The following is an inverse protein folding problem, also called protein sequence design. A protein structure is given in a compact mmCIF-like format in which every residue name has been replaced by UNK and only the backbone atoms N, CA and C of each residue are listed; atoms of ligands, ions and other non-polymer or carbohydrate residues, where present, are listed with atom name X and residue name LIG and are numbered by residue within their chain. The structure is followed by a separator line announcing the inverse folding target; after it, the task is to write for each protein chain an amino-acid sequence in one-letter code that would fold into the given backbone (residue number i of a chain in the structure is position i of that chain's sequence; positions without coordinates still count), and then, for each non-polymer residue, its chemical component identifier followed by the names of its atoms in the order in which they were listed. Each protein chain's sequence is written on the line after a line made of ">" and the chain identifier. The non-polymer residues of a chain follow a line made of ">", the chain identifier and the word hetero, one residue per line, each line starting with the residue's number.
data_IF_387824260140
#
_entry.id   IF_387824260140
#
_cell.length_a   1.000
_cell.length_b   1.000
_cell.length_c   1.000
_cell.angle_alpha   90.00
_cell.angle_beta   90.00
_cell.angle_gamma   90.00
#
_symmetry.space_group_name_H-M   'P 1'
#
loop_
_entity.id
_entity.type
_entity.pdbx_description
1 polymer ?
#
# COMPACT_ATOMS: atom_id res chain seq x y z
N UNK A 1 -12.91 4.80 20.98
CA UNK A 1 -11.77 3.62 20.05
C UNK A 1 -10.57 3.54 19.44
N UNK A 2 -10.95 4.81 18.31
CA UNK A 2 -9.37 4.85 17.38
C UNK A 2 -8.50 5.32 18.11
N UNK A 3 -8.82 6.32 19.19
CA UNK A 3 -7.63 7.27 20.21
C UNK A 3 -7.50 6.27 21.39
N UNK A 4 -7.98 5.50 21.51
CA UNK A 4 -7.66 4.46 22.60
C UNK A 4 -7.16 3.07 22.43
N UNK A 5 -6.76 2.58 21.15
CA UNK A 5 -6.81 1.32 20.26
C UNK A 5 -5.64 1.57 19.54
N UNK A 6 -5.30 2.77 18.74
CA UNK A 6 -4.28 2.98 17.99
C UNK A 6 -3.11 3.79 18.28
N UNK A 7 -1.95 3.25 18.28
CA UNK A 7 -0.84 3.78 18.63
C UNK A 7 -0.44 5.07 17.66
N UNK A 8 -0.37 5.26 16.38
CA UNK A 8 0.00 6.12 15.58
C UNK A 8 -0.97 6.40 14.37
N UNK A 9 -1.10 7.01 13.27
CA UNK A 9 -1.20 7.61 12.45
C UNK A 9 -0.45 7.83 11.56
N UNK A 10 0.08 7.13 10.72
CA UNK A 10 1.37 7.06 9.40
C UNK A 10 0.51 7.93 7.55
N UNK A 11 1.08 8.62 7.07
CA UNK A 11 0.70 9.17 5.74
C UNK A 11 2.32 8.34 5.04
N UNK A 12 1.45 8.39 3.92
CA UNK A 12 2.30 8.27 2.56
C UNK A 12 1.95 9.74 1.20
N UNK A 13 2.77 8.97 0.58
CA UNK A 13 2.36 9.93 -0.94
C UNK A 13 1.92 9.27 -1.62
N UNK A 14 1.30 9.92 -2.65
CA UNK A 14 0.78 8.52 -3.59
C UNK A 14 1.94 7.84 -4.47
N UNK A 15 3.06 8.20 -4.69
CA UNK A 15 3.97 7.21 -5.37
C UNK A 15 4.18 6.30 -4.69
N UNK A 16 4.62 6.26 -3.38
CA UNK A 16 4.87 5.12 -2.28
C UNK A 16 3.59 4.34 -2.62
N UNK A 17 2.11 4.68 -2.22
CA UNK A 17 1.06 3.85 -2.44
C UNK A 17 0.99 3.41 -3.88
N UNK A 18 1.32 3.74 -5.30
CA UNK A 18 1.49 3.01 -6.67
C UNK A 18 2.46 2.16 -6.54
N UNK A 19 3.85 2.02 -6.22
CA UNK A 19 5.01 1.55 -6.30
C UNK A 19 4.78 0.40 -5.51
N UNK A 20 4.02 0.52 -4.01
CA UNK A 20 3.43 -0.36 -3.21
C UNK A 20 2.63 -1.78 -3.88
N UNK A 21 1.70 -1.20 -4.28
CA UNK A 21 0.86 -1.66 -5.41
C UNK A 21 1.15 -2.50 -6.71
N UNK A 22 2.23 -1.96 -7.62
CA UNK A 22 2.99 -2.85 -8.21
C UNK A 22 3.94 -3.59 -8.02
N UNK A 23 4.52 -3.72 -6.77
CA UNK A 23 5.20 -4.54 -5.78
C UNK A 23 4.46 -5.69 -5.50
N UNK A 24 3.25 -5.46 -4.95
CA UNK A 24 2.72 -6.34 -4.58
C UNK A 24 2.26 -7.45 -5.76
N UNK A 25 1.62 -6.60 -7.56
CA UNK A 25 1.08 -7.43 -8.29
C UNK A 25 2.17 -7.96 -8.81
N UNK A 26 3.48 -7.33 -9.29
CA UNK A 26 4.35 -7.95 -9.78
C UNK A 26 5.44 -9.17 -9.00
N UNK A 27 5.87 -8.82 -8.02
CA UNK A 27 6.30 -9.84 -6.71
C UNK A 27 5.52 -10.89 -6.19
N UNK A 28 4.78 -10.12 -5.77
CA UNK A 28 3.54 -10.96 -4.86
C UNK A 28 2.62 -12.32 -5.83
N UNK A 29 2.35 -11.65 -6.70
CA UNK A 29 0.94 -12.32 -7.53
C UNK A 29 -0.12 -11.45 -7.06
N UNK A 30 -0.49 -10.19 -6.44
CA UNK A 30 -1.63 -10.16 -5.49
C UNK A 30 -2.16 -8.99 -6.61
N UNK A 31 -3.23 -9.34 -6.95
CA UNK A 31 -3.83 -8.04 -7.08
C UNK A 31 -4.44 -6.84 -6.50
N UNK A 32 -3.85 -5.60 -6.18
CA UNK A 32 -4.36 -4.85 -5.14
C UNK A 32 -4.77 -3.36 -5.41
N UNK A 33 -5.65 -2.81 -5.50
CA UNK A 33 -6.03 -1.24 -5.66
C UNK A 33 -5.43 -0.60 -4.96
N UNK A 34 -5.08 0.50 -4.99
CA UNK A 34 -3.98 1.90 -4.61
C UNK A 34 -4.62 1.69 -2.94
N UNK A 35 -5.80 2.04 -2.62
CA UNK A 35 -5.92 2.01 -1.18
C UNK A 35 -5.71 0.53 -0.49
N UNK A 36 -5.97 -0.45 -1.11
CA UNK A 36 -5.25 -2.04 -0.38
C UNK A 36 -3.99 -2.02 -0.34
N UNK A 37 -3.50 -0.97 -1.05
CA UNK A 37 -1.63 -1.68 -0.61
C UNK A 37 -1.07 -0.27 0.41
N UNK A 38 -1.69 0.54 1.03
CA UNK A 38 -1.47 1.97 1.97
C UNK A 38 -0.54 1.15 3.01
N UNK A 39 -1.38 0.17 3.74
CA UNK A 39 -1.07 -0.89 4.69
C UNK A 39 0.68 -1.39 4.34
N UNK A 40 0.58 -2.03 3.11
CA UNK A 40 1.94 -2.44 2.74
C UNK A 40 3.01 -1.27 2.51
N UNK A 41 2.46 -0.22 1.31
CA UNK A 41 3.63 0.75 1.58
C UNK A 41 4.31 1.72 2.66
N UNK A 42 3.25 1.68 3.84
CA UNK A 42 3.91 2.06 5.46
C UNK A 42 5.32 1.20 5.17
N UNK A 43 5.04 -0.34 5.48
CA UNK A 43 6.01 -1.51 5.59
C UNK A 43 7.44 -1.10 4.71
N UNK A 44 6.89 -1.12 3.47
CA UNK A 44 7.81 -1.50 2.19
C UNK A 44 8.86 -0.01 2.32
N UNK A 45 8.15 0.95 2.45
CA UNK A 45 8.91 2.30 2.21
C UNK A 45 9.26 2.96 3.56
N UNK A 46 9.85 2.09 4.94
CA UNK A 46 10.28 2.53 6.09
C UNK A 46 9.71 3.36 6.94
N UNK A 47 7.91 3.56 6.85
CA UNK A 47 7.25 4.31 7.86
C UNK A 47 7.31 3.80 8.79
N UNK A 48 7.00 2.60 9.25
CA UNK A 48 7.28 1.99 10.20
C UNK A 48 7.91 2.54 11.58
N UNK A 49 7.96 2.62 12.93
CA UNK A 49 8.36 2.69 13.79
C UNK A 49 10.08 1.82 13.98
N UNK A 50 10.89 2.01 14.20
CA UNK A 50 12.04 1.67 14.83
C UNK A 50 11.92 0.30 15.33
N UNK A 51 12.45 -0.98 15.15
CA UNK A 51 12.62 -1.97 15.87
C UNK A 51 11.56 -3.26 15.61
N UNK A 52 10.76 -2.64 14.75
CA UNK A 52 9.78 -4.39 14.38
C UNK A 52 10.35 -4.84 13.64
N UNK A 53 10.26 -6.14 14.23
CA UNK A 53 10.64 -7.54 13.22
C UNK A 53 9.62 -8.08 12.51
N UNK A 54 8.48 -8.14 13.09
CA UNK A 54 7.24 -8.87 12.00
C UNK A 54 6.03 -7.62 12.13
N UNK A 55 5.73 -8.04 10.64
CA UNK A 55 4.16 -6.93 10.32
C UNK A 55 3.27 -7.60 10.18
N UNK A 56 2.35 -7.60 10.28
CA UNK A 56 1.17 -8.53 10.00
C UNK A 56 0.79 -6.77 8.33
N UNK A 57 0.18 -7.39 7.42
CA UNK A 57 -0.16 -6.39 6.57
C UNK A 57 -1.79 -6.43 6.61
N UNK A 58 -2.89 -5.55 6.50
CA UNK A 58 -4.43 -5.83 5.87
C UNK A 58 -4.09 -5.22 4.11
N UNK A 59 -5.11 -6.40 3.92
CA UNK A 59 -4.94 -5.81 2.23
C UNK A 59 -6.12 -5.94 2.40
N UNK A 60 -6.93 -4.52 2.37
CA UNK A 60 -8.29 -4.72 2.79
C UNK A 60 -9.40 -4.53 1.00
N UNK A 61 -8.46 -3.95 -0.12
CA UNK A 61 -9.33 -4.66 -1.23
C UNK A 61 -8.61 -4.74 -2.69
N UNK A 62 -8.91 -5.19 -3.45
CA UNK A 62 -8.26 -5.50 -4.88
C UNK A 62 -9.71 -5.04 -6.05
N UNK A 63 -10.53 -4.20 -5.79
CA UNK A 63 -11.26 -4.22 -7.33
C UNK A 63 -10.58 -3.05 -7.53
N UNK A 64 -9.82 -3.00 -8.90
CA UNK A 64 -9.85 -2.04 -9.66
C UNK A 64 -9.79 -2.16 -11.52
N UNK A 65 -10.18 -1.03 -11.62
CA UNK A 65 -10.29 -0.35 -13.08
C UNK A 65 -9.28 -0.90 -13.94
N UNK A 66 -9.55 -1.96 -14.83
CA UNK A 66 -8.53 -1.99 -15.81
C UNK A 66 -7.53 -1.13 -16.34
N UNK A 67 -8.06 0.10 -16.76
CA UNK A 67 -7.92 1.15 -17.24
C UNK A 67 -7.14 1.88 -16.47
N UNK A 68 -7.27 2.06 -14.94
CA UNK A 68 -6.54 2.15 -14.19
C UNK A 68 -5.80 1.78 -13.66
N UNK A 69 -5.79 0.31 -13.76
CA UNK A 69 -4.21 -0.46 -13.48
C UNK A 69 -3.46 -0.58 -14.80
N UNK A 70 -3.79 -0.41 -16.14
CA UNK A 70 -2.71 -0.20 -16.72
C UNK A 70 -2.26 1.73 -16.89
N UNK A 71 -2.72 2.30 -16.52
CA UNK A 71 -2.34 3.43 -15.71
C UNK A 71 -1.16 3.60 -14.66
N UNK A 72 -1.16 2.97 -13.84
CA UNK A 72 -0.46 2.86 -12.70
C UNK A 72 0.44 2.09 -13.01
N UNK A 73 0.40 1.09 -13.41
CA UNK A 73 1.19 -0.12 -14.30
C UNK A 73 2.34 0.59 -15.56
N UNK A 74 1.66 1.88 -15.94
CA UNK A 74 2.52 2.15 -17.13
C UNK A 74 3.48 3.16 -16.40
N UNK A 75 3.05 3.62 -15.34
CA UNK A 75 3.95 4.93 -14.42
C UNK A 75 3.41 6.42 -14.82
N UNK A 76 2.13 6.23 -15.74
CA UNK A 76 1.40 7.31 -15.87
C UNK A 76 0.70 7.79 -14.68
N UNK A 77 1.08 8.93 -13.87
CA UNK A 77 0.00 9.53 -12.77
C UNK A 77 -0.86 10.39 -13.52
N UNK A 78 -2.13 10.72 -13.50
CA UNK A 78 -2.68 11.24 -13.91
C UNK A 78 -2.46 13.38 -13.22
#
# INVERSE_FOLDING_TARGET
>A
MLQQNAEDVLTLSEDEIVEAMRFMLFRMKILVEPTGAVAAAAALFGKLPAGIKRVGVIVSGGNVDPDALARFVHGTMA
#
